data_IF_438084430031
#
_entry.id   IF_438084430031
#
_cell.length_a   1.000
_cell.length_b   1.000
_cell.length_c   1.000
_cell.angle_alpha   90.00
_cell.angle_beta   90.00
_cell.angle_gamma   90.00
#
_symmetry.space_group_name_H-M   'P 1'
#
loop_
_entity.id
_entity.type
_entity.pdbx_description
1 polymer ?
#
# COMPACT_ATOMS: atom_id res chain seq x y z
N UNK A 1 -14.56 -16.32 21.25
CA UNK A 1 -13.68 -16.66 20.50
C UNK A 1 -12.64 -15.76 20.57
N UNK A 2 -11.30 -16.43 20.59
CA UNK A 2 -9.92 -15.84 20.63
C UNK A 2 -9.82 -15.44 19.00
N UNK A 3 -9.89 -13.98 19.45
CA UNK A 3 -8.74 -12.68 18.73
C UNK A 3 -7.85 -12.81 18.54
N UNK A 4 -6.83 -13.50 17.47
CA UNK A 4 -5.43 -13.53 17.53
C UNK A 4 -4.82 -12.28 17.59
N UNK A 5 -4.84 -11.68 18.58
CA UNK A 5 -3.73 -10.85 19.19
C UNK A 5 -2.53 -10.51 17.96
N UNK A 6 -2.46 -10.07 16.89
CA UNK A 6 -1.42 -9.73 16.05
C UNK A 6 -0.77 -9.31 16.87
N UNK A 7 0.72 -9.86 17.30
CA UNK A 7 1.37 -8.76 18.22
C UNK A 7 1.97 -7.47 17.41
N UNK A 8 2.36 -6.61 18.33
CA UNK A 8 2.96 -5.56 18.16
C UNK A 8 4.08 -5.36 16.85
N UNK A 9 4.55 -6.33 15.86
CA UNK A 9 5.29 -6.10 15.49
C UNK A 9 4.97 -7.08 14.04
N UNK A 10 3.63 -7.08 14.19
CA UNK A 10 2.59 -7.74 12.64
C UNK A 10 2.75 -6.32 11.67
N UNK A 11 3.68 -5.81 11.00
CA UNK A 11 3.50 -4.92 10.14
C UNK A 11 2.83 -5.63 9.05
N UNK A 12 1.40 -4.79 8.89
CA UNK A 12 0.31 -4.97 7.81
C UNK A 12 1.19 -4.84 6.37
N UNK A 13 1.26 -5.49 5.20
CA UNK A 13 2.22 -4.99 4.35
C UNK A 13 1.57 -3.61 3.93
N UNK A 14 1.57 -2.72 4.46
CA UNK A 14 1.52 -1.18 3.85
C UNK A 14 1.15 -1.70 2.30
N UNK A 15 -0.04 -0.83 2.34
CA UNK A 15 -1.00 -1.70 0.78
C UNK A 15 -0.76 -0.68 -0.29
N UNK A 16 -1.00 -0.99 -1.37
CA UNK A 16 -0.42 -0.56 -2.45
C UNK A 16 -0.81 1.06 -2.63
N UNK A 17 -0.21 2.10 -3.61
CA UNK A 17 -0.71 3.39 -3.43
C UNK A 17 -1.68 3.40 -4.25
N UNK A 18 -2.88 4.65 -3.71
CA UNK A 18 -4.14 4.83 -4.65
C UNK A 18 -4.24 5.46 -5.24
N UNK A 19 -4.55 5.92 -6.31
CA UNK A 19 -4.40 7.40 -7.06
C UNK A 19 -5.73 7.90 -7.51
N UNK A 20 -6.55 8.95 -7.70
CA UNK A 20 -7.47 9.87 -7.64
C UNK A 20 -6.97 10.81 -9.15
N UNK A 21 -7.16 10.18 -9.85
CA UNK A 21 -6.96 10.51 -10.89
C UNK A 21 -8.04 12.11 -11.77
N UNK A 22 -9.02 12.21 -10.92
CA UNK A 22 -9.98 13.54 -11.11
C UNK A 22 -9.10 14.44 -10.36
N UNK A 23 -8.39 14.28 -9.17
CA UNK A 23 -8.06 15.61 -8.46
C UNK A 23 -6.39 15.12 -8.38
N UNK A 24 -5.76 14.25 -9.27
CA UNK A 24 -4.59 14.17 -9.27
C UNK A 24 -3.55 13.83 -8.02
N UNK A 25 -3.97 13.51 -7.28
CA UNK A 25 -3.24 13.14 -5.99
C UNK A 25 -3.22 11.55 -5.99
N UNK A 26 -2.16 11.38 -5.15
CA UNK A 26 -1.75 10.22 -5.09
C UNK A 26 -1.12 9.86 -3.26
N UNK A 27 -2.74 8.87 -2.69
CA UNK A 27 -2.69 8.65 -1.31
C UNK A 27 -1.27 7.53 -1.42
N UNK A 28 0.08 7.84 -0.42
CA UNK A 28 0.76 6.65 0.03
C UNK A 28 -0.11 6.45 1.59
N UNK A 29 0.13 5.37 1.73
CA UNK A 29 0.26 4.35 3.08
C UNK A 29 1.39 4.84 3.91
N UNK A 30 0.98 4.52 5.13
CA UNK A 30 2.56 4.94 6.00
C UNK A 30 3.36 3.75 5.76
N UNK A 31 4.62 3.92 4.89
CA UNK A 31 5.61 3.44 4.68
C UNK A 31 6.50 2.94 5.84
N UNK A 32 6.96 2.08 6.84
CA UNK A 32 8.25 2.13 7.44
C UNK A 32 9.57 2.81 6.83
N UNK A 33 9.92 2.71 5.32
CA UNK A 33 10.96 3.35 4.90
C UNK A 33 10.57 3.87 3.80
N UNK A 34 11.86 4.66 3.32
CA UNK A 34 11.19 5.01 1.48
C UNK A 34 11.77 3.73 0.71
N UNK A 35 12.74 3.23 0.84
CA UNK A 35 12.87 2.14 0.48
C UNK A 35 11.96 0.68 -0.05
N UNK A 36 10.97 0.19 1.03
CA UNK A 36 9.35 -0.22 0.76
C UNK A 36 8.44 0.64 -0.33
N UNK A 37 8.63 2.32 0.50
CA UNK A 37 7.69 2.88 -0.50
C UNK A 37 7.83 3.33 -2.14
N UNK A 38 9.24 3.06 -2.15
CA UNK A 38 9.78 2.91 -3.67
C UNK A 38 9.09 1.85 -4.31
N UNK A 39 9.73 -0.05 -3.84
CA UNK A 39 9.33 -0.75 -4.04
C UNK A 39 7.78 -0.99 -4.77
N UNK A 40 7.09 -0.84 -4.00
CA UNK A 40 5.90 -0.60 -3.66
C UNK A 40 5.16 0.14 -4.73
N UNK A 41 5.54 1.41 -4.77
CA UNK A 41 4.80 2.68 -5.93
C UNK A 41 5.35 2.17 -7.08
N UNK A 42 6.97 1.48 -7.47
CA UNK A 42 7.11 0.77 -8.70
C UNK A 42 5.92 -0.15 -9.32
N UNK A 43 5.88 -1.24 -8.18
CA UNK A 43 5.43 -2.52 -8.07
C UNK A 43 3.53 -2.28 -8.77
N UNK A 44 3.33 -1.56 -7.98
CA UNK A 44 2.07 -0.83 -8.44
C UNK A 44 1.61 0.17 -9.52
N UNK A 45 3.21 0.81 -10.51
CA UNK A 45 2.83 1.26 -11.68
C UNK A 45 3.48 0.26 -12.54
N UNK A 46 3.87 -1.11 -13.04
CA UNK A 46 4.07 -1.80 -13.53
C UNK A 46 2.89 -2.61 -13.84
N UNK A 47 2.20 -2.75 -12.86
CA UNK A 47 0.97 -3.62 -13.05
C UNK A 47 0.17 -3.19 -14.12
N UNK A 48 -0.13 -4.07 -15.15
CA UNK A 48 -0.83 -3.62 -16.44
C UNK A 48 -1.84 -4.21 -16.07
N UNK A 49 -3.13 -3.23 -15.64
CA UNK A 49 -4.20 -3.52 -15.55
C UNK A 49 -5.29 -2.54 -14.30
N UNK A 50 -6.45 -2.60 -14.50
CA UNK A 50 -7.16 -1.25 -13.91
C UNK A 50 -7.46 -2.73 -12.96
N UNK A 51 -7.02 -2.17 -11.73
CA UNK A 51 -8.02 -2.71 -10.68
C UNK A 51 -9.01 -1.90 -10.33
N UNK A 52 -10.48 -2.73 -10.57
CA UNK A 52 -11.63 -1.65 -10.52
C UNK A 52 -12.03 -2.04 -9.00
N UNK A 53 -12.06 -1.28 -7.74
CA UNK A 53 -12.40 -1.62 -6.62
C UNK A 53 -13.59 -1.87 -6.21
#
# INVERSE_FOLDING_TARGET
>A
EEHPTAGPDAEEPAGYPSVNTCVHYLKLPEYSSEDIMRERLLAATMEKGFHLN
#
